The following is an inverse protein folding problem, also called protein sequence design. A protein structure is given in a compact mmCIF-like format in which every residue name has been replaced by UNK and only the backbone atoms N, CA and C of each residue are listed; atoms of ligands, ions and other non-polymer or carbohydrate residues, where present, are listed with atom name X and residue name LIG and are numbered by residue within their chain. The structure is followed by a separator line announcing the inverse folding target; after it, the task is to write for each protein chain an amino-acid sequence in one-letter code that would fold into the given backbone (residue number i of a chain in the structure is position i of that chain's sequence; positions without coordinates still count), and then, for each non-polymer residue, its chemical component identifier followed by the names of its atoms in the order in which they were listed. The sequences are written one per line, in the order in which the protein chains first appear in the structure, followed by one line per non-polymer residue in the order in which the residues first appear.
data_IF_458895720533
#
_entry.id   IF_458895720533
#
_cell.length_a   1.000
_cell.length_b   1.000
_cell.length_c   1.000
_cell.angle_alpha   90.00
_cell.angle_beta   90.00
_cell.angle_gamma   90.00
#
_symmetry.space_group_name_H-M   'P 1'
#
loop_
_entity.id
_entity.type
_entity.pdbx_description
1 polymer ?
#
# COMPACT_ATOMS: atom_id res chain seq x y z
N UNK A 1 -13.38 -1.95 -14.76
CA UNK A 1 -12.12 -2.30 -13.80
C UNK A 1 -12.26 -1.53 -12.77
N UNK A 2 -11.77 -2.24 -11.27
CA UNK A 2 -11.78 -1.18 -10.07
C UNK A 2 -9.94 -1.22 -10.36
N UNK A 3 -9.81 0.36 -10.87
CA UNK A 3 -8.40 0.47 -11.21
C UNK A 3 -8.10 1.50 -9.52
N UNK A 4 -7.08 0.93 -9.85
CA UNK A 4 -6.12 1.46 -7.99
C UNK A 4 -5.53 3.17 -8.81
N UNK A 5 -5.58 3.83 -7.47
CA UNK A 5 -5.01 5.20 -7.68
C UNK A 5 -3.50 4.88 -7.60
N UNK A 6 -2.58 6.35 -7.93
CA UNK A 6 -1.39 5.65 -7.41
C UNK A 6 -0.95 5.57 -5.94
N UNK A 7 -1.68 6.00 -5.09
CA UNK A 7 -1.69 6.22 -3.85
C UNK A 7 -1.59 4.76 -3.47
N UNK A 8 -2.89 4.36 -3.86
CA UNK A 8 -3.17 2.90 -3.28
C UNK A 8 -2.28 1.97 -4.26
N UNK A 9 -1.74 1.86 -4.98
CA UNK A 9 -0.87 1.51 -5.88
C UNK A 9 0.40 0.90 -4.70
N UNK A 10 1.12 2.21 -4.31
CA UNK A 10 2.12 2.06 -3.28
C UNK A 10 1.95 1.69 -2.50
N UNK A 11 0.78 1.77 -1.26
CA UNK A 11 0.43 1.04 -0.42
C UNK A 11 0.56 -0.32 -0.61
N UNK A 12 0.03 -0.91 -1.91
CA UNK A 12 -0.18 -2.75 -1.86
C UNK A 12 0.95 -2.94 -2.28
N UNK A 13 2.05 -2.26 -3.38
CA UNK A 13 3.07 -2.59 -3.18
C UNK A 13 4.57 -2.59 -2.41
N UNK A 14 4.28 -1.69 -1.76
CA UNK A 14 5.46 -1.71 -0.32
C UNK A 14 4.68 -3.13 0.57
N UNK A 15 3.35 -2.88 0.86
CA UNK A 15 2.96 -4.29 1.61
C UNK A 15 3.50 -5.28 1.27
N UNK A 16 3.27 -5.95 -0.35
CA UNK A 16 3.84 -7.05 -1.01
C UNK A 16 4.84 -7.29 -0.79
N UNK A 17 6.27 -6.14 -0.71
CA UNK A 17 7.39 -6.38 -0.49
C UNK A 17 8.02 -6.28 0.78
N UNK A 18 6.87 -6.35 1.77
CA UNK A 18 7.23 -6.68 3.08
C UNK A 18 7.37 -5.74 4.33
N UNK A 19 6.94 -4.41 3.77
CA UNK A 19 7.05 -2.91 4.47
C UNK A 19 5.69 -2.60 5.55
N UNK A 20 6.40 -2.75 6.65
CA UNK A 20 5.18 -2.35 7.73
C UNK A 20 4.20 -1.01 7.81
N UNK A 21 3.33 -0.64 8.40
CA UNK A 21 2.88 0.58 7.75
C UNK A 21 3.54 1.48 8.30
N UNK A 22 4.32 1.88 9.48
CA UNK A 22 5.15 2.56 9.45
C UNK A 22 6.49 3.28 8.05
N UNK A 23 6.64 1.70 7.40
CA UNK A 23 7.43 2.14 6.30
C UNK A 23 6.40 2.29 5.49
N UNK A 24 5.62 2.21 4.97
CA UNK A 24 4.86 2.75 3.96
C UNK A 24 5.03 3.96 3.46
N UNK A 25 4.88 4.44 4.74
CA UNK A 25 4.77 5.87 5.21
C UNK A 25 5.80 6.48 4.34
N UNK A 26 6.84 6.13 4.34
CA UNK A 26 8.20 6.38 3.94
C UNK A 26 8.28 6.20 2.54
N UNK A 27 7.87 5.16 2.11
CA UNK A 27 7.51 4.90 0.45
C UNK A 27 6.86 5.75 -0.08
N UNK A 28 5.61 5.60 0.16
CA UNK A 28 5.10 7.34 -0.21
C UNK A 28 5.19 8.39 -0.12
N UNK A 29 5.76 9.07 0.84
CA UNK A 29 6.58 10.22 0.95
C UNK A 29 7.83 10.04 -0.47
N UNK A 30 8.75 9.11 -0.60
CA UNK A 30 9.74 9.01 -1.69
C UNK A 30 9.30 9.45 -3.05
N UNK A 31 8.12 8.60 -3.11
CA UNK A 31 7.01 8.62 -4.69
C UNK A 31 5.92 10.03 -4.15
N UNK A 32 6.87 11.11 -3.75
CA UNK A 32 6.21 11.98 -3.63
C UNK A 32 4.48 12.41 -2.76
N UNK A 33 4.10 11.58 -2.77
CA UNK A 33 2.63 11.05 -1.79
C UNK A 33 2.81 11.88 -0.78
N UNK A 34 1.43 12.19 -0.29
CA UNK A 34 1.49 12.77 1.31
C UNK A 34 0.77 12.36 2.05
N UNK A 35 0.92 11.22 2.55
CA UNK A 35 0.11 10.56 3.62
C UNK A 35 0.45 11.54 4.84
N UNK A 36 -1.74 11.90 5.33
CA UNK A 36 -1.02 13.29 6.52
C UNK A 36 -1.02 12.05 7.69
N UNK A 37 -1.13 11.07 7.66
CA UNK A 37 -0.83 10.15 9.00
C UNK A 37 -0.79 8.47 8.66
N UNK A 38 0.10 7.59 9.37
CA UNK A 38 -0.44 6.33 10.01
C UNK A 38 -1.38 5.61 9.58
N UNK A 39 -2.71 6.65 10.74
CA UNK A 39 -3.88 6.09 10.72
C UNK A 39 -4.55 6.46 9.26
N UNK A 40 -4.11 7.37 8.14
CA UNK A 40 -4.37 7.86 6.72
C UNK A 40 -4.37 6.58 6.47
N UNK A 41 -3.67 6.20 6.25
CA UNK A 41 -2.96 4.71 5.79
C UNK A 41 -3.72 3.63 6.28
N UNK A 42 -4.02 3.16 6.80
CA UNK A 42 -4.91 2.50 8.11
C UNK A 42 -6.10 2.35 7.34
N UNK A 43 -7.12 3.55 7.33
CA UNK A 43 -8.06 3.84 6.89
C UNK A 43 -8.56 3.52 5.40
N UNK A 44 -7.31 4.41 4.39
CA UNK A 44 -7.44 3.29 3.26
C UNK A 44 -7.41 2.17 2.78
N UNK A 45 -6.32 1.67 3.57
CA UNK A 45 -6.13 -0.07 4.15
C UNK A 45 -7.88 -0.43 4.10
N UNK A 46 -8.33 -0.44 5.13
CA UNK A 46 -9.81 -0.86 5.37
C UNK A 46 -10.71 0.04 4.62
N UNK A 47 -10.69 0.69 3.89
CA UNK A 47 -11.47 0.77 2.40
C UNK A 47 -11.39 0.68 1.42
N UNK A 48 -10.53 -0.30 1.37
CA UNK A 48 -9.98 -0.96 0.25
C UNK A 48 -10.04 -2.49 0.69
N UNK A 49 -9.93 -3.14 1.60
CA UNK A 49 -10.54 -4.17 2.32
C UNK A 49 -11.97 -4.33 1.68
N UNK A 50 -12.80 -2.88 2.43
CA UNK A 50 -14.30 -3.61 2.22
C UNK A 50 -14.46 -2.97 0.53
N UNK A 51 -13.88 -2.58 -0.29
CA UNK A 51 -14.04 -2.37 -1.56
C UNK A 51 -13.82 -3.93 -2.31
N UNK A 52 -12.93 -4.64 -2.05
CA UNK A 52 -12.52 -5.81 -2.57
C UNK A 52 -12.74 -7.26 -1.80
N UNK A 53 -13.78 -7.03 -0.97
CA UNK A 53 -14.23 -7.94 0.12
C UNK A 53 -13.42 -8.87 0.86
N UNK A 54 -12.47 -8.19 1.51
CA UNK A 54 -11.26 -8.90 1.94
C UNK A 54 -11.08 -8.73 3.36
N UNK A 55 -10.79 -9.93 4.34
CA UNK A 55 -10.46 -9.62 5.92
C UNK A 55 -9.54 -9.30 6.45
N UNK A 56 -7.96 -9.91 5.87
CA UNK A 56 -6.89 -9.50 5.97
C UNK A 56 -6.26 -8.77 5.24
N UNK A 57 -5.12 -7.75 5.48
CA UNK A 57 -4.26 -7.19 4.62
C UNK A 57 -3.51 -8.43 3.86
N UNK A 58 -3.17 -9.44 3.83
CA UNK A 58 -2.92 -10.30 3.01
C UNK A 58 -3.84 -10.77 2.15
N UNK A 59 -5.42 -11.27 2.58
CA UNK A 59 -5.60 -11.51 1.23
C UNK A 59 -6.04 -10.23 0.40
N UNK A 60 -6.09 -8.92 1.01
CA UNK A 60 -6.03 -7.45 0.03
C UNK A 60 -4.75 -7.57 -1.03
N UNK A 61 -3.79 -7.92 -0.54
CA UNK A 61 -2.16 -8.12 -1.28
C UNK A 61 -2.45 -8.98 -1.67
N UNK A 62 -2.56 -10.40 -1.90
CA UNK A 62 -2.92 -11.49 -2.90
C UNK A 62 -4.03 -10.99 -3.96
N UNK A 63 -5.28 -10.59 -3.42
CA UNK A 63 -5.84 -9.56 -4.73
C UNK A 63 -5.76 -9.22 -5.37
N UNK A 64 -4.88 -8.00 -4.93
CA UNK A 64 -4.32 -6.80 -6.03
C UNK A 64 -2.75 -6.87 -6.17
N UNK A 65 -2.42 -8.17 -6.45
CA UNK A 65 -0.97 -8.29 -6.24
C UNK A 65 -0.30 -8.26 -8.07
N UNK A 66 -1.49 -8.70 -8.94
CA UNK A 66 -1.68 -7.84 -10.20
C UNK A 66 -1.52 -6.82 -10.19
N UNK A 67 -1.52 -5.60 -9.44
CA UNK A 67 -1.15 -3.96 -9.67
C UNK A 67 -0.20 -3.74 -9.03
N UNK A 68 0.73 -4.94 -8.23
CA UNK A 68 1.94 -4.56 -7.56
C UNK A 68 3.13 -4.01 -8.71
N UNK A 69 3.91 -2.65 -8.17
CA UNK A 69 4.85 -2.15 -8.88
C UNK A 69 6.02 -3.21 -7.97
N UNK A 70 7.16 -2.80 -8.99
CA UNK A 70 8.72 -3.15 -8.08
C UNK A 70 8.99 -2.02 -7.39
N UNK A 71 9.03 -1.98 -6.43
CA UNK A 71 9.73 -0.70 -5.53
C UNK A 71 10.62 -1.43 -4.86
N UNK A 72 12.15 -0.85 -4.28
CA UNK A 72 13.24 -1.07 -3.57
C UNK A 72 12.68 -0.84 -2.59
N UNK A 73 12.31 -1.58 -1.48
CA UNK A 73 11.93 -0.98 -0.32
C UNK A 73 12.80 -1.08 0.53
N UNK A 74 14.17 -1.73 0.19
CA UNK A 74 15.38 -1.38 0.81
C UNK A 74 15.89 -0.64 0.56
N UNK A 75 16.20 -0.07 -0.21
CA UNK A 75 17.02 1.23 -0.72
C UNK A 75 16.14 2.27 -0.09
N UNK A 76 14.98 2.69 -0.29
CA UNK A 76 14.21 3.70 0.29
C UNK A 76 14.07 3.69 1.78
N UNK A 77 14.52 2.74 2.38
CA UNK A 77 14.23 2.22 3.92
C UNK A 77 15.55 2.96 4.25
N UNK A 78 16.85 2.96 3.64
CA UNK A 78 17.93 2.97 4.24
C UNK A 78 18.07 4.48 4.92
#
# INVERSE_FOLDING_TARGET
MNTLTEYETYIISALAQGANIQEVKKVLRHFGQKPDSVSSIEKKLKELKKKFDCKTTFQLVYELGRYVVEIDVEEILK
#
